data_IF_607277021316
#
_entry.id   IF_607277021316
#
_cell.length_a   1.000
_cell.length_b   1.000
_cell.length_c   1.000
_cell.angle_alpha   90.00
_cell.angle_beta   90.00
_cell.angle_gamma   90.00
#
_symmetry.space_group_name_H-M   'P 1'
#
loop_
_entity.id
_entity.type
_entity.pdbx_description
1 polymer ?
#
# COMPACT_ATOMS: atom_id res chain seq x y z
N UNK A 1 -11.81 13.80 -10.03
CA UNK A 1 -11.87 13.88 -8.68
C UNK A 1 -11.51 12.10 -8.70
N UNK A 2 -10.45 11.96 -8.71
CA UNK A 2 -9.98 10.28 -8.32
C UNK A 2 -8.94 10.50 -7.07
N UNK A 3 -9.79 10.43 -6.05
CA UNK A 3 -8.67 11.04 -4.42
C UNK A 3 -8.20 10.07 -3.92
N UNK A 4 -8.10 8.47 -4.73
CA UNK A 4 -7.33 7.58 -3.96
C UNK A 4 -6.46 7.71 -3.85
N UNK A 5 -5.60 8.33 -4.07
CA UNK A 5 -3.81 8.72 -3.73
C UNK A 5 -3.51 10.29 -3.68
N UNK A 6 -4.56 10.76 -3.25
CA UNK A 6 -3.76 12.16 -2.27
C UNK A 6 -3.08 11.91 -1.63
N UNK A 7 -2.05 13.12 -1.66
CA UNK A 7 -1.48 13.34 -0.74
C UNK A 7 -2.05 13.28 0.66
N UNK A 8 -2.37 14.63 0.68
CA UNK A 8 -3.81 14.65 1.71
C UNK A 8 -4.04 13.89 2.73
N UNK A 9 -4.94 12.58 1.76
CA UNK A 9 -5.35 11.55 2.44
C UNK A 9 -4.31 10.54 3.37
N UNK A 10 -3.18 10.71 2.71
CA UNK A 10 -1.74 10.28 3.28
C UNK A 10 -1.37 10.39 4.45
N UNK A 11 -1.72 11.80 4.40
CA UNK A 11 -1.18 12.72 5.78
C UNK A 11 -2.28 12.44 6.30
N UNK A 12 -3.14 12.72 6.65
CA UNK A 12 -5.02 12.60 7.13
C UNK A 12 -4.42 11.43 8.04
N UNK A 13 -4.26 10.28 7.41
CA UNK A 13 -4.43 8.47 7.69
C UNK A 13 -3.17 8.51 8.79
N UNK A 14 -2.06 8.81 8.43
CA UNK A 14 -0.47 8.78 8.76
C UNK A 14 -0.79 9.60 10.22
N UNK A 15 -1.10 11.14 10.04
CA UNK A 15 -1.04 11.93 11.45
C UNK A 15 -2.16 11.72 12.27
N UNK A 16 -3.08 11.32 12.33
CA UNK A 16 -4.46 11.22 12.91
C UNK A 16 -4.50 9.48 13.81
N UNK A 17 -3.75 8.58 13.08
CA UNK A 17 -3.57 7.13 13.27
C UNK A 17 -1.78 7.14 14.10
N UNK A 18 -1.34 7.81 13.93
CA UNK A 18 0.08 7.35 14.97
C UNK A 18 0.68 8.57 15.57
N UNK A 19 1.00 8.65 16.85
CA UNK A 19 1.57 9.76 18.04
C UNK A 19 2.71 9.95 16.86
N UNK A 20 3.72 9.74 16.87
CA UNK A 20 4.97 9.50 16.30
C UNK A 20 5.17 9.33 14.87
N UNK A 21 5.67 10.17 13.63
CA UNK A 21 5.86 9.64 12.38
C UNK A 21 6.55 7.81 12.29
N UNK A 22 5.99 7.57 11.66
CA UNK A 22 6.28 6.27 10.89
C UNK A 22 8.24 6.05 10.72
N UNK A 23 9.21 5.60 10.70
CA UNK A 23 10.50 5.84 10.64
C UNK A 23 10.31 5.73 8.69
N UNK A 24 9.81 4.48 8.54
CA UNK A 24 9.86 4.70 6.56
C UNK A 24 7.97 4.03 6.73
N UNK A 25 8.40 5.17 5.23
CA UNK A 25 6.45 5.40 4.66
C UNK A 25 6.84 4.68 2.95
N UNK A 26 6.19 3.48 2.60
CA UNK A 26 6.39 3.25 1.32
C UNK A 26 4.65 3.50 0.98
N UNK A 27 5.14 4.02 -0.07
CA UNK A 27 3.83 4.22 -0.84
C UNK A 27 3.89 4.86 -2.12
N UNK A 28 2.79 4.52 -3.09
CA UNK A 28 2.93 4.65 -5.02
C UNK A 28 2.92 6.33 -5.51
N UNK A 29 2.63 7.46 -4.12
CA UNK A 29 2.80 8.41 -4.09
C UNK A 29 3.73 9.49 -4.06
N UNK A 30 4.66 8.39 -3.19
CA UNK A 30 5.28 9.30 -2.14
C UNK A 30 5.90 10.36 -2.35
N UNK A 31 6.33 10.96 -3.56
CA UNK A 31 6.98 12.20 -3.82
C UNK A 31 6.24 12.88 -3.61
N UNK A 32 5.28 13.59 -4.16
CA UNK A 32 4.33 14.19 -3.84
C UNK A 32 3.73 14.30 -2.01
N UNK A 33 3.43 12.58 -1.54
CA UNK A 33 3.63 12.59 -0.42
C UNK A 33 4.87 13.33 0.23
N UNK A 34 5.46 12.91 0.56
CA UNK A 34 6.63 13.66 1.29
C UNK A 34 6.66 14.90 0.96
N UNK A 35 6.52 15.80 0.40
CA UNK A 35 6.20 17.47 -0.34
C UNK A 35 5.20 17.42 0.75
N UNK A 36 4.30 16.74 0.70
CA UNK A 36 2.76 18.05 1.20
C UNK A 36 3.06 17.48 2.78
N UNK A 37 3.83 16.55 3.59
CA UNK A 37 4.35 16.40 4.69
C UNK A 37 5.47 17.29 5.39
N UNK A 38 6.10 17.63 4.18
CA UNK A 38 7.53 19.10 4.99
C UNK A 38 6.67 20.21 5.11
N UNK A 39 5.66 20.51 3.63
CA UNK A 39 5.06 21.98 3.78
C UNK A 39 3.76 22.22 4.85
N UNK A 40 3.21 21.00 5.81
CA UNK A 40 2.39 21.06 6.79
C UNK A 40 3.26 20.57 8.17
N UNK A 41 3.80 19.70 8.59
CA UNK A 41 4.67 19.07 9.54
C UNK A 41 5.87 18.61 9.33
N UNK A 42 6.91 19.02 8.99
CA UNK A 42 8.30 19.38 8.65
C UNK A 42 8.92 18.45 9.99
N UNK A 43 8.75 18.85 11.32
CA UNK A 43 8.69 18.71 12.14
C UNK A 43 8.30 16.83 12.95
N UNK A 44 7.65 16.79 12.25
CA UNK A 44 6.84 15.21 12.86
C UNK A 44 7.47 14.34 11.87
N UNK A 45 7.68 14.52 10.74
CA UNK A 45 8.53 13.85 9.77
C UNK A 45 10.34 13.83 9.66
N UNK A 46 10.68 14.96 10.40
CA UNK A 46 11.90 14.71 10.13
C UNK A 46 12.82 13.76 9.64
N UNK A 47 12.65 12.47 10.72
CA UNK A 47 13.26 11.21 10.95
C UNK A 47 12.26 10.31 10.04
N UNK A 48 11.79 10.88 9.45
CA UNK A 48 10.81 9.69 8.30
C UNK A 48 11.56 9.42 6.81
N UNK A 49 11.09 8.01 6.50
CA UNK A 49 12.07 7.87 5.06
C UNK A 49 10.60 7.85 4.15
N UNK A 50 10.36 8.43 3.02
CA UNK A 50 9.50 8.29 2.11
C UNK A 50 10.07 7.66 0.68
N UNK A 51 9.73 6.53 0.77
CA UNK A 51 9.92 5.62 -0.51
C UNK A 51 8.65 5.02 -1.25
N UNK A 52 9.39 4.79 -2.74
CA UNK A 52 8.10 4.32 -3.37
C UNK A 52 8.21 3.26 -3.57
N UNK A 53 7.21 1.92 -3.77
CA UNK A 53 7.51 0.82 -4.25
C UNK A 53 8.29 -0.01 -5.43
N UNK A 54 9.27 -0.87 -5.44
CA UNK A 54 9.60 -1.17 -6.84
C UNK A 54 8.76 -1.19 -7.81
N UNK A 55 7.06 -1.67 -7.99
CA UNK A 55 6.83 -1.84 -9.06
C UNK A 55 6.35 -0.55 -9.75
N UNK A 56 5.97 0.31 -8.68
CA UNK A 56 5.43 1.30 -9.40
C UNK A 56 6.47 1.98 -9.51
N UNK A 57 7.16 3.02 -8.66
CA UNK A 57 9.04 2.96 -9.25
C UNK A 57 9.06 3.06 -10.43
N UNK A 58 8.97 1.97 -11.26
CA UNK A 58 9.59 2.26 -12.41
C UNK A 58 8.48 3.41 -13.41
N UNK A 59 7.10 3.09 -12.86
CA UNK A 59 6.54 3.90 -13.95
C UNK A 59 6.28 5.68 -13.80
N UNK A 60 7.21 5.99 -12.85
CA UNK A 60 7.75 7.06 -11.95
C UNK A 60 8.41 7.90 -13.06
N UNK A 61 8.08 9.26 -13.71
CA UNK A 61 8.65 10.27 -14.62
C UNK A 61 8.82 11.27 -13.83
N UNK A 62 10.33 11.92 -13.71
CA UNK A 62 10.38 13.17 -13.18
C UNK A 62 10.62 13.00 -11.48
N UNK A 63 10.36 11.94 -11.03
CA UNK A 63 10.97 11.74 -9.63
C UNK A 63 12.43 11.45 -9.20
N UNK A 64 13.25 11.51 -8.18
CA UNK A 64 14.44 11.76 -7.89
C UNK A 64 14.45 9.88 -7.17
N UNK A 65 15.82 9.39 -7.69
CA UNK A 65 15.61 8.17 -7.37
C UNK A 65 16.33 7.81 -6.12
N UNK A 66 15.84 8.81 -5.28
CA UNK A 66 16.13 8.70 -3.23
C UNK A 66 14.89 8.00 -2.77
N UNK A 67 13.52 8.53 -4.16
CA UNK A 67 12.54 7.57 -4.00
C UNK A 67 12.18 6.35 -3.95
N UNK A 68 13.30 5.42 -4.72
CA UNK A 68 12.87 4.45 -4.93
C UNK A 68 14.05 3.12 -4.25
N UNK A 69 12.88 2.36 -3.46
CA UNK A 69 13.10 1.65 -2.54
C UNK A 69 13.97 0.46 -2.94
N UNK A 70 14.68 0.11 -4.16
CA UNK A 70 15.26 -0.52 -4.99
C UNK A 70 16.83 -0.61 -4.52
N UNK A 71 17.15 1.00 -4.70
CA UNK A 71 18.28 1.82 -4.02
C UNK A 71 18.89 1.48 -2.78
N UNK A 72 17.86 0.89 -1.65
CA UNK A 72 18.14 0.81 -0.60
C UNK A 72 18.29 -0.84 -0.03
N UNK A 73 19.51 -1.44 -0.02
CA UNK A 73 19.36 -3.00 0.58
C UNK A 73 19.20 -3.29 1.53
N UNK A 74 19.42 -2.41 2.61
CA UNK A 74 18.50 -2.82 4.01
C UNK A 74 17.79 -2.86 4.06
N UNK A 75 16.47 -2.58 3.25
CA UNK A 75 15.16 -2.75 2.85
C UNK A 75 15.06 -3.97 2.03
N UNK A 76 15.59 -4.62 1.40
CA UNK A 76 15.37 -5.78 0.76
C UNK A 76 14.54 -6.94 1.26
N UNK A 77 14.41 -6.97 2.75
CA UNK A 77 13.94 -8.32 3.67
C UNK A 77 12.37 -7.37 3.88
N UNK A 78 12.16 -5.99 3.09
CA UNK A 78 10.81 -5.92 3.09
C UNK A 78 10.08 -6.35 2.27
N UNK A 79 8.95 -6.63 1.94
CA UNK A 79 7.93 -7.20 0.57
C UNK A 79 7.05 -6.01 0.73
N UNK A 80 8.12 -5.06 -0.43
CA UNK A 80 7.23 -3.92 -0.50
C UNK A 80 5.97 -4.28 -1.39
N UNK A 81 6.21 -4.83 -2.58
CA UNK A 81 4.66 -5.60 -3.25
C UNK A 81 3.86 -5.89 -2.81
N UNK A 82 3.77 -5.56 -1.40
CA UNK A 82 2.54 -7.16 -0.54
C UNK A 82 1.22 -6.57 -1.29
N UNK A 83 0.92 -5.46 -1.14
CA UNK A 83 -0.33 -4.84 -1.52
C UNK A 83 -1.05 -5.43 -3.14
N UNK A 84 0.05 -5.13 -3.85
CA UNK A 84 -0.06 -5.94 -5.33
C UNK A 84 -0.53 -7.25 -5.47
N UNK A 85 0.56 -8.10 -4.49
CA UNK A 85 0.11 -9.72 -4.73
C UNK A 85 -1.01 -9.88 -4.13
N UNK A 86 -1.67 -9.07 -3.18
CA UNK A 86 -2.66 -8.92 -2.59
C UNK A 86 -4.07 -8.70 -3.38
N UNK A 87 -3.70 -7.60 -4.29
CA UNK A 87 -4.81 -7.11 -5.28
C UNK A 87 -4.96 -8.15 -6.38
N UNK A 88 -3.99 -8.63 -6.45
CA UNK A 88 -3.86 -9.64 -7.76
C UNK A 88 -4.69 -10.85 -7.41
N UNK A 89 -4.58 -11.35 -6.30
CA UNK A 89 -5.37 -12.56 -5.77
C UNK A 89 -6.87 -11.86 -5.98
N UNK A 90 -7.50 -10.69 -5.65
CA UNK A 90 -8.51 -10.45 -5.56
C UNK A 90 -9.04 -10.04 -6.48
N UNK A 91 -8.34 -9.66 -7.50
CA UNK A 91 -8.65 -9.58 -8.80
C UNK A 91 -9.49 -10.62 -9.93
N UNK A 92 -9.18 -11.43 -9.33
CA UNK A 92 -10.00 -13.35 -10.08
C UNK A 92 -11.04 -13.02 -9.56
N UNK A 93 -12.08 -12.59 -8.66
CA UNK A 93 -12.90 -12.15 -7.90
C UNK A 93 -13.78 -11.46 -8.93
N UNK A 94 -13.25 -10.13 -9.40
CA UNK A 94 -14.05 -9.60 -10.21
C UNK A 94 -15.11 -10.06 -11.00
N UNK A 95 -13.83 -11.12 -12.31
CA UNK A 95 -14.91 -11.60 -13.01
C UNK A 95 -15.95 -12.68 -12.63
N UNK A 96 -16.24 -13.24 -11.40
CA UNK A 96 -16.67 -14.34 -10.53
C UNK A 96 -17.92 -13.34 -9.96
N UNK A 97 -17.65 -12.40 -9.40
CA UNK A 97 -18.69 -11.40 -8.47
C UNK A 97 -19.34 -10.44 -9.91
N UNK A 98 -19.16 -10.01 -10.77
CA UNK A 98 -19.93 -9.25 -12.03
C UNK A 98 -21.24 -9.66 -11.87
N UNK A 99 -21.84 -10.56 -12.29
CA UNK A 99 -23.25 -11.11 -12.55
C UNK A 99 -24.16 -11.60 -11.17
N UNK A 100 -23.52 -11.54 -9.71
CA UNK A 100 -24.37 -12.22 -8.40
C UNK A 100 -25.21 -10.35 -8.37
N UNK A 101 -26.01 -11.32 -7.38
CA UNK A 101 -27.14 -10.01 -6.77
C UNK A 101 -25.91 -9.59 -5.89
N UNK A 102 -26.94 -8.59 -4.95
CA UNK A 102 -25.45 -7.71 -4.11
C UNK A 102 -25.30 -8.96 -2.59
N UNK A 103 -26.57 -9.71 -2.46
CA UNK A 103 -26.59 -10.41 -1.25
C UNK A 103 -25.57 -11.94 -1.33
N UNK A 104 -25.28 -12.19 -2.75
CA UNK A 104 -24.01 -13.26 -3.29
C UNK A 104 -23.39 -12.62 -3.68
N UNK A 105 -23.09 -11.82 -3.80
CA UNK A 105 -21.64 -10.76 -3.46
C UNK A 105 -20.90 -11.39 -2.58
N UNK A 106 -21.58 -10.75 -1.49
CA UNK A 106 -21.32 -10.04 -0.08
C UNK A 106 -20.44 -11.92 1.00
N UNK A 107 -21.87 -12.94 0.41
CA UNK A 107 -21.50 -13.88 0.62
C UNK A 107 -20.23 -14.46 0.58
N UNK A 108 -19.77 -14.69 -1.08
CA UNK A 108 -18.70 -15.01 -2.05
C UNK A 108 -17.40 -14.67 -1.44
N UNK A 109 -17.72 -13.36 -1.33
CA UNK A 109 -16.51 -12.17 -0.86
C UNK A 109 -15.77 -12.47 0.79
N UNK A 110 -16.76 -12.92 1.27
CA UNK A 110 -16.64 -13.46 2.39
C UNK A 110 -16.01 -14.86 2.74
N UNK A 111 -16.55 -15.86 2.08
CA UNK A 111 -15.94 -17.28 2.17
C UNK A 111 -14.92 -17.33 1.21
N UNK A 112 -14.95 -16.49 -0.02
CA UNK A 112 -13.45 -16.57 -0.32
C UNK A 112 -12.41 -16.09 0.69
N UNK A 113 -12.45 -15.33 1.29
CA UNK A 113 -11.15 -14.32 1.89
C UNK A 113 -10.91 -15.15 3.03
N UNK A 114 -12.08 -15.97 3.80
CA UNK A 114 -11.77 -16.95 4.79
C UNK A 114 -11.26 -18.28 4.42
N UNK A 115 -11.38 -18.72 3.45
CA UNK A 115 -11.04 -19.71 2.70
C UNK A 115 -9.40 -19.68 2.59
N UNK A 116 -9.22 -18.33 1.63
CA UNK A 116 -7.78 -17.79 1.46
C UNK A 116 -7.03 -17.78 2.60
N UNK A 117 -7.72 -17.53 4.02
CA UNK A 117 -7.10 -17.49 5.21
C UNK A 117 -6.69 -19.21 5.57
N UNK A 118 -7.86 -19.73 5.78
CA UNK A 118 -7.55 -20.84 6.21
C UNK A 118 -6.32 -21.50 5.63
N UNK A 119 -5.97 -21.40 4.01
CA UNK A 119 -5.05 -22.52 3.19
C UNK A 119 -3.34 -21.65 4.02
N UNK A 120 -3.68 -20.49 3.84
CA UNK A 120 -2.38 -19.97 4.26
C UNK A 120 -1.69 -20.12 6.12
N UNK A 121 -2.54 -20.59 7.19
CA UNK A 121 -2.50 -21.29 8.00
C UNK A 121 -1.68 -22.63 8.03
N UNK A 122 -2.82 -23.22 7.04
CA UNK A 122 -2.08 -24.90 6.59
C UNK A 122 -0.97 -25.00 5.80
N UNK A 123 -0.39 -23.98 5.10
CA UNK A 123 1.20 -23.51 4.54
C UNK A 123 1.99 -23.45 5.59
N UNK A 124 2.08 -22.66 6.73
CA UNK A 124 3.27 -22.28 7.76
C UNK A 124 3.40 -23.49 8.64
N UNK A 125 2.58 -24.66 8.94
CA UNK A 125 2.82 -25.72 9.62
C UNK A 125 3.96 -26.90 9.33
N UNK A 126 4.80 -26.23 7.52
CA UNK A 126 4.94 -27.26 7.61
C UNK A 126 6.96 -26.34 6.98
#
# INVERSE_FOLDING_TARGET
MSQHESPQTLFEVLYTRWQAAPRLVVYDNSCHGHTYFLNREPAWVRDTRFLIDKMHYKGHSGCCEAYDIAKYPELSKYNSQLAEQRNSRLAILKSHCAYMTQPMFLLYVRFFLFMSAMLRVSQSQT
#
